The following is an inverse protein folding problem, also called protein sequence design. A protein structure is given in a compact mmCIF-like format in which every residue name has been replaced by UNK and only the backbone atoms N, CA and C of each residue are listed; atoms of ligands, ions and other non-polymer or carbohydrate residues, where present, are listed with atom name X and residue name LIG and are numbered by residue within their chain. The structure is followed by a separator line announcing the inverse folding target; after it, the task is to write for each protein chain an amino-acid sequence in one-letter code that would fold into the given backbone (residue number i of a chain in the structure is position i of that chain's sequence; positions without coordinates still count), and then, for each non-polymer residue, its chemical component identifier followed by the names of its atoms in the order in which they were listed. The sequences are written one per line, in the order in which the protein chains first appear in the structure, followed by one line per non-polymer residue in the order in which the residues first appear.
data_IF_819680121434
#
_entry.id   IF_819680121434
#
_cell.length_a   1.000
_cell.length_b   1.000
_cell.length_c   1.000
_cell.angle_alpha   90.00
_cell.angle_beta   90.00
_cell.angle_gamma   90.00
#
_symmetry.space_group_name_H-M   'P 1'
#
loop_
_entity.id
_entity.type
_entity.pdbx_description
1 polymer ?
#
# COMPACT_ATOMS: atom_id res chain seq x y z
N UNK A 1 -8.31 28.63 11.38
CA UNK A 1 -6.94 27.32 11.70
C UNK A 1 -8.12 26.61 12.89
N UNK A 2 -7.80 25.32 12.16
CA UNK A 2 -8.37 24.52 14.01
C UNK A 2 -7.20 24.27 14.71
N UNK A 3 -7.51 24.04 15.99
CA UNK A 3 -6.72 23.75 17.55
C UNK A 3 -6.30 22.28 16.79
N UNK A 4 -7.34 21.61 16.58
CA UNK A 4 -7.73 19.89 16.68
C UNK A 4 -7.78 19.18 15.62
N UNK A 5 -7.28 18.56 14.41
CA UNK A 5 -8.19 17.95 13.18
C UNK A 5 -7.92 16.11 13.53
N UNK A 6 -8.89 15.45 13.36
CA UNK A 6 -9.08 14.52 12.80
C UNK A 6 -9.29 13.97 11.16
N UNK A 7 -8.17 12.97 10.95
CA UNK A 7 -7.73 12.35 9.70
C UNK A 7 -8.09 10.87 9.70
N UNK A 8 -8.75 10.37 8.75
CA UNK A 8 -8.80 8.92 8.84
C UNK A 8 -9.36 8.22 7.37
N UNK A 9 -9.31 6.92 7.24
CA UNK A 9 -9.92 6.49 6.18
C UNK A 9 -9.17 4.95 6.23
N UNK A 10 -10.62 3.95 5.68
CA UNK A 10 -10.53 2.63 5.56
C UNK A 10 -10.64 2.05 4.41
N UNK A 11 -9.99 1.06 3.89
CA UNK A 11 -10.36 -0.37 2.55
C UNK A 11 -10.14 -1.34 3.18
N UNK A 12 -10.91 -2.46 2.67
CA UNK A 12 -11.51 -4.15 2.80
C UNK A 12 -10.20 -4.51 1.20
N UNK A 13 -9.34 -4.73 1.50
CA UNK A 13 -8.45 -5.21 0.54
C UNK A 13 -9.06 -6.60 0.02
N UNK A 14 -9.74 -7.34 0.69
CA UNK A 14 -10.43 -8.78 0.09
C UNK A 14 -11.77 -8.51 -0.97
N UNK A 15 -12.37 -7.03 -0.69
CA UNK A 15 -13.44 -6.76 -1.53
C UNK A 15 -13.59 -5.50 -1.97
N UNK A 16 -12.51 -4.91 -2.28
CA UNK A 16 -11.96 -3.90 -2.93
C UNK A 16 -12.97 -3.52 -4.50
N UNK A 17 -13.18 -2.98 -4.55
CA UNK A 17 -13.89 -2.88 -5.91
C UNK A 17 -12.78 -2.50 -7.09
N UNK A 18 -13.73 -3.22 -8.55
CA UNK A 18 -12.61 -3.22 -9.55
C UNK A 18 -12.87 -1.81 -10.25
N UNK A 19 -11.89 -1.57 -11.07
CA UNK A 19 -11.40 -0.13 -11.66
C UNK A 19 -11.80 -0.41 -13.03
N UNK A 20 -13.00 0.64 -13.53
CA UNK A 20 -12.60 0.45 -15.30
C UNK A 20 -12.53 2.15 -16.00
N UNK A 21 -12.17 2.19 -16.97
CA UNK A 21 -11.57 3.65 -17.77
C UNK A 21 -13.14 4.05 -18.41
N UNK A 22 -13.55 5.63 -17.75
CA UNK A 22 -14.64 6.18 -18.40
C UNK A 22 -14.41 5.89 -20.39
N UNK A 23 -15.54 5.84 -20.88
CA UNK A 23 -15.88 5.62 -22.32
C UNK A 23 -15.43 7.11 -22.92
N UNK A 24 -15.91 8.24 -21.98
CA UNK A 24 -14.59 8.79 -22.48
C UNK A 24 -13.37 9.36 -21.56
N UNK A 25 -12.58 9.00 -21.52
CA UNK A 25 -11.48 8.91 -21.03
C UNK A 25 -10.17 8.77 -21.95
N UNK A 26 -9.51 9.83 -22.33
CA UNK A 26 -8.71 9.75 -23.56
C UNK A 26 -7.77 8.39 -23.56
N UNK A 27 -7.50 7.64 -22.43
CA UNK A 27 -6.78 6.26 -22.61
C UNK A 27 -7.93 5.28 -22.69
N UNK A 28 -9.28 5.22 -22.81
CA UNK A 28 -10.29 4.39 -23.19
C UNK A 28 -9.64 3.37 -23.59
N UNK A 29 -9.79 1.54 -22.69
CA UNK A 29 -9.12 0.68 -23.32
C UNK A 29 -10.62 -0.59 -23.90
N UNK A 30 -11.50 0.12 -24.22
CA UNK A 30 -12.67 -0.71 -24.51
C UNK A 30 -13.46 -1.34 -23.25
N UNK A 31 -13.22 -0.67 -22.38
CA UNK A 31 -13.65 -1.45 -20.50
C UNK A 31 -12.74 -2.31 -20.01
N UNK A 32 -12.02 -2.93 -20.34
CA UNK A 32 -10.90 -3.30 -19.39
C UNK A 32 -10.94 -3.20 -18.07
N UNK A 33 -10.92 -4.22 -17.31
CA UNK A 33 -11.29 -4.01 -15.86
C UNK A 33 -10.20 -4.17 -14.69
N UNK A 34 -10.13 -3.37 -14.03
CA UNK A 34 -8.88 -3.39 -13.31
C UNK A 34 -8.62 -3.55 -11.99
N UNK A 35 -7.57 -4.33 -11.05
CA UNK A 35 -7.17 -4.53 -9.98
C UNK A 35 -6.64 -3.48 -8.90
N UNK A 36 -5.74 -2.79 -10.02
CA UNK A 36 -4.82 -1.62 -9.46
C UNK A 36 -5.15 -0.32 -10.13
N UNK A 37 -4.94 0.67 -9.80
CA UNK A 37 -5.31 1.89 -10.46
C UNK A 37 -3.90 2.68 -10.85
N UNK A 38 -3.91 3.14 -12.02
CA UNK A 38 -2.94 3.94 -12.55
C UNK A 38 -2.51 4.90 -12.10
N UNK A 39 -1.40 4.71 -11.58
CA UNK A 39 -0.12 5.83 -10.77
C UNK A 39 0.66 6.42 -11.57
N UNK A 40 0.86 6.34 -13.27
CA UNK A 40 1.67 7.15 -13.84
C UNK A 40 0.59 7.05 -15.30
N UNK A 41 0.31 8.14 -15.67
CA UNK A 41 0.08 7.94 -17.32
C UNK A 41 0.92 7.26 -18.64
N UNK A 42 -0.03 6.68 -18.86
CA UNK A 42 0.45 5.42 -20.19
C UNK A 42 0.89 4.33 -19.81
N UNK A 43 1.75 3.81 -18.12
CA UNK A 43 1.88 2.89 -17.46
C UNK A 43 0.42 2.24 -16.39
N UNK A 44 0.15 0.85 -17.27
CA UNK A 44 -0.70 0.30 -16.46
C UNK A 44 0.23 -1.19 -15.93
N UNK A 45 0.15 -1.58 -14.96
CA UNK A 45 0.09 -2.75 -14.78
C UNK A 45 -0.02 -2.89 -13.41
N UNK A 46 -0.17 -4.37 -12.57
CA UNK A 46 -0.77 -4.65 -11.46
C UNK A 46 0.99 -4.42 -10.49
N UNK A 47 1.87 -4.29 -10.88
CA UNK A 47 3.05 -4.73 -10.54
C UNK A 47 4.07 -3.30 -10.69
N UNK A 48 3.79 -2.09 -11.19
CA UNK A 48 4.10 -1.14 -11.80
C UNK A 48 4.87 -0.16 -10.11
N UNK A 49 4.26 -0.33 -9.34
CA UNK A 49 4.94 -0.54 -7.68
C UNK A 49 6.15 -1.16 -7.26
N UNK A 50 6.00 -2.44 -7.57
CA UNK A 50 7.29 -3.52 -7.50
C UNK A 50 8.20 -3.23 -8.59
N UNK A 51 8.08 -2.82 -9.66
CA UNK A 51 9.29 -2.37 -10.94
C UNK A 51 9.61 -1.06 -10.34
N UNK A 52 8.85 0.00 -9.73
CA UNK A 52 9.28 1.21 -8.93
C UNK A 52 10.04 1.11 -8.48
N UNK A 53 9.78 0.26 -7.19
CA UNK A 53 10.54 -0.12 -6.23
C UNK A 53 12.09 -1.19 -6.49
N UNK A 54 11.71 -2.00 -7.35
CA UNK A 54 12.98 -2.47 -7.96
C UNK A 54 14.41 -1.32 -9.01
N UNK A 55 13.43 -0.53 -9.75
CA UNK A 55 14.28 0.46 -10.37
C UNK A 55 15.53 1.27 -8.78
N UNK A 56 14.62 1.68 -8.13
CA UNK A 56 14.98 2.86 -7.08
C UNK A 56 15.93 2.33 -6.62
N UNK A 57 15.73 0.78 -5.80
CA UNK A 57 17.02 -0.13 -5.46
C UNK A 57 17.74 0.02 -6.36
N UNK A 58 17.94 -0.23 -7.48
CA UNK A 58 18.92 -0.85 -8.10
C UNK A 58 19.68 1.27 -8.76
N UNK A 59 19.10 2.19 -8.54
CA UNK A 59 19.37 3.75 -8.74
C UNK A 59 20.26 3.81 -7.67
N UNK A 60 19.59 3.50 -6.23
CA UNK A 60 20.45 4.54 -5.31
C UNK A 60 21.23 3.22 -4.46
N UNK A 61 21.94 2.17 -5.55
CA UNK A 61 22.52 0.97 -4.84
C UNK A 61 21.77 0.20 -3.61
N UNK A 62 20.84 0.18 -3.20
CA UNK A 62 20.44 -0.58 -2.43
C UNK A 62 20.72 -2.49 -2.64
N UNK A 63 21.08 -3.05 -1.88
CA UNK A 63 21.18 -4.10 -1.75
C UNK A 63 19.97 -4.95 -0.88
N UNK A 64 19.64 -6.68 -1.48
CA UNK A 64 18.69 -7.23 -1.06
C UNK A 64 18.99 -7.52 0.50
N UNK A 65 20.70 -7.88 0.60
CA UNK A 65 20.57 -7.83 2.39
C UNK A 65 20.44 -6.81 3.28
N UNK A 66 20.65 -5.45 2.71
CA UNK A 66 20.23 -4.21 3.51
C UNK A 66 18.40 -4.15 3.56
N UNK A 67 18.20 -4.48 2.09
CA UNK A 67 16.28 -4.42 2.08
C UNK A 67 16.09 -5.66 2.90
N UNK A 68 16.60 -6.84 2.96
CA UNK A 68 16.08 -7.47 4.05
C UNK A 68 16.04 -7.51 5.79
N UNK A 69 17.74 -7.04 5.83
CA UNK A 69 17.60 -6.38 7.58
C UNK A 69 16.63 -5.20 7.65
N UNK A 70 16.60 -4.19 7.22
CA UNK A 70 16.00 -3.53 7.17
C UNK A 70 14.26 -3.92 7.51
N UNK A 71 13.91 -4.73 6.84
CA UNK A 71 12.10 -5.53 6.94
C UNK A 71 12.01 -6.49 8.25
N UNK A 72 13.52 -6.86 8.36
CA UNK A 72 13.69 -7.93 9.56
C UNK A 72 13.44 -7.11 11.21
N UNK A 73 14.16 -5.38 11.03
CA UNK A 73 14.34 -4.96 11.91
C UNK A 73 12.73 -4.32 12.35
N UNK A 74 11.91 -4.19 11.30
CA UNK A 74 10.87 -3.49 11.18
C UNK A 74 9.90 -4.85 11.64
N UNK A 75 9.37 -5.92 11.56
CA UNK A 75 9.05 -6.89 11.75
C UNK A 75 9.33 -6.99 13.50
N UNK A 76 10.81 -7.01 14.03
CA UNK A 76 11.09 -7.28 15.38
C UNK A 76 10.22 -6.10 16.36
N UNK A 77 10.53 -5.25 15.51
CA UNK A 77 9.96 -3.97 16.28
C UNK A 77 8.16 -3.71 16.69
N UNK A 78 7.48 -4.51 15.85
CA UNK A 78 6.01 -4.80 15.03
C UNK A 78 5.95 -6.06 16.45
N UNK A 79 6.32 -6.73 16.56
CA UNK A 79 6.26 -7.64 17.21
C UNK A 79 6.98 -7.47 19.03
N UNK A 80 7.75 -7.06 19.30
CA UNK A 80 7.99 -6.09 20.67
C UNK A 80 7.19 -5.42 20.79
N UNK A 81 6.32 -4.08 20.14
CA UNK A 81 5.17 -3.58 20.22
C UNK A 81 4.08 -4.03 20.52
N UNK A 82 3.52 -5.29 20.06
CA UNK A 82 2.40 -5.88 20.36
C UNK A 82 2.97 -6.41 22.07
N UNK A 83 4.14 -7.47 22.21
CA UNK A 83 4.07 -8.03 23.40
C UNK A 83 4.33 -6.84 24.63
N UNK A 84 4.67 -5.43 24.27
CA UNK A 84 4.61 -4.88 25.16
C UNK A 84 2.78 -4.07 25.30
N UNK A 85 1.91 -4.39 24.63
CA UNK A 85 0.69 -4.09 24.87
C UNK A 85 1.18 -2.45 24.09
N UNK A 86 1.65 -2.13 23.66
CA UNK A 86 1.29 -0.65 23.09
C UNK A 86 0.57 -0.09 22.02
N UNK A 87 0.12 -1.30 21.76
CA UNK A 87 -0.63 -0.83 20.14
C UNK A 87 -2.43 -1.30 21.07
N UNK A 88 -2.17 -2.12 22.36
CA UNK A 88 -4.03 -2.28 23.06
C UNK A 88 -4.78 -1.37 22.76
N UNK A 89 -4.97 0.19 23.22
CA UNK A 89 -5.48 0.99 23.41
C UNK A 89 -5.61 1.39 22.03
N UNK A 90 -5.36 1.36 20.94
CA UNK A 90 -5.58 1.80 19.44
C UNK A 90 -6.46 0.54 18.38
N UNK A 91 -6.14 -0.51 19.43
CA UNK A 91 -6.17 -1.82 18.59
C UNK A 91 -7.96 -2.37 18.89
N UNK A 92 -8.77 -2.31 17.91
CA UNK A 92 -10.27 -3.12 17.87
C UNK A 92 -10.42 -4.25 17.41
N UNK A 93 -10.97 -5.33 18.18
CA UNK A 93 -11.71 -6.77 17.51
C UNK A 93 -12.46 -6.46 16.89
N UNK A 94 -12.46 -7.15 15.62
CA UNK A 94 -14.04 -7.38 14.95
C UNK A 94 -13.67 -8.81 14.96
N UNK A 95 -15.12 -8.73 14.85
CA UNK A 95 -15.92 -10.36 15.15
C UNK A 95 -15.05 -11.40 15.93
N UNK A 96 -14.06 -11.23 16.59
CA UNK A 96 -13.80 -11.99 17.73
C UNK A 96 -12.60 -12.29 16.80
N UNK A 97 -11.91 -11.31 16.30
CA UNK A 97 -9.93 -11.34 15.54
C UNK A 97 -9.35 -10.75 16.48
#
# INVERSE_FOLDING_TARGET
MADLDIAGGMESSSVQPYRMMSPNHPEYDGGKVYTVAQFVPGKRGEQVMLEGAEETAIRENVSKEEMDTWVLRSHKRAAQARKEGILEDITVSIDGS
#
